data_IF_075047511479
#
_entry.id   IF_075047511479
#
_cell.length_a   1.000
_cell.length_b   1.000
_cell.length_c   1.000
_cell.angle_alpha   90.00
_cell.angle_beta   90.00
_cell.angle_gamma   90.00
#
_symmetry.space_group_name_H-M   'P 1'
#
loop_
_entity.id
_entity.type
_entity.pdbx_description
1 polymer ?
#
# COMPACT_ATOMS: atom_id res chain seq x y z
N UNK A 1 -43.98 48.97 4.45
CA UNK A 1 -43.25 47.19 4.63
C UNK A 1 -43.66 47.05 6.12
N UNK A 2 -44.86 46.83 6.19
CA UNK A 2 -45.25 46.02 7.57
C UNK A 2 -44.68 44.71 7.98
N UNK A 3 -44.24 43.67 6.88
CA UNK A 3 -43.98 43.05 6.84
C UNK A 3 -42.00 42.44 7.42
N UNK A 4 -41.46 43.33 6.99
CA UNK A 4 -40.14 43.42 7.35
C UNK A 4 -39.90 43.89 8.84
N UNK A 5 -41.11 45.11 9.45
CA UNK A 5 -40.34 45.31 10.89
C UNK A 5 -41.25 44.24 11.68
N UNK A 6 -42.09 43.41 11.53
CA UNK A 6 -42.52 42.23 11.92
C UNK A 6 -41.83 40.88 12.24
N UNK A 7 -40.92 40.40 11.02
CA UNK A 7 -39.89 39.86 11.10
C UNK A 7 -38.62 40.33 12.06
N UNK A 8 -38.57 41.24 11.55
CA UNK A 8 -37.27 42.01 12.60
C UNK A 8 -37.14 41.84 13.58
N UNK A 9 -38.57 42.42 14.19
CA UNK A 9 -39.44 42.03 15.81
C UNK A 9 -39.21 40.69 16.08
N UNK A 10 -39.70 39.76 15.21
CA UNK A 10 -39.84 38.37 15.91
C UNK A 10 -37.55 37.88 16.16
N UNK A 11 -37.36 38.44 14.90
CA UNK A 11 -35.93 37.84 14.90
C UNK A 11 -34.83 38.59 16.31
N UNK A 12 -35.66 39.73 16.92
CA UNK A 12 -34.71 40.37 17.86
C UNK A 12 -35.32 39.58 19.21
N UNK A 13 -36.52 39.57 19.15
CA UNK A 13 -37.44 38.13 20.57
C UNK A 13 -36.91 36.94 20.55
N UNK A 14 -36.81 36.45 19.64
CA UNK A 14 -36.25 35.03 19.32
C UNK A 14 -34.55 34.52 19.43
N UNK A 15 -33.75 36.10 19.69
CA UNK A 15 -32.60 36.05 19.50
C UNK A 15 -31.55 34.89 20.32
N UNK A 16 -32.22 34.93 21.55
CA UNK A 16 -31.18 33.50 22.05
C UNK A 16 -32.31 32.16 21.79
N UNK A 17 -33.26 31.89 21.29
CA UNK A 17 -33.20 30.44 20.58
C UNK A 17 -32.51 30.29 19.40
N UNK A 18 -32.34 31.46 18.25
CA UNK A 18 -31.19 31.43 17.44
C UNK A 18 -29.84 31.14 17.78
N UNK A 19 -29.67 31.48 18.27
CA UNK A 19 -28.06 31.45 19.37
C UNK A 19 -28.32 29.97 19.71
N UNK A 20 -28.98 29.30 20.40
CA UNK A 20 -28.77 28.07 20.61
C UNK A 20 -28.97 27.20 20.24
N UNK A 21 -30.24 27.53 19.09
CA UNK A 21 -30.32 26.21 17.74
C UNK A 21 -28.90 26.52 17.28
N UNK A 22 -28.22 27.27 16.97
CA UNK A 22 -27.18 27.58 15.92
C UNK A 22 -25.70 26.99 17.14
N UNK A 23 -25.78 27.14 17.72
CA UNK A 23 -24.55 25.91 19.23
C UNK A 23 -25.25 24.78 18.92
N UNK A 24 -26.14 24.49 19.26
CA UNK A 24 -26.81 22.53 18.74
C UNK A 24 -26.10 22.35 17.52
N UNK A 25 -26.59 23.17 16.75
CA UNK A 25 -26.09 22.62 14.80
C UNK A 25 -25.03 22.40 15.19
N UNK A 26 -23.94 23.89 15.35
CA UNK A 26 -22.46 23.75 14.90
C UNK A 26 -22.37 22.54 15.95
N UNK A 27 -22.64 21.97 17.20
CA UNK A 27 -22.08 20.99 17.72
C UNK A 27 -22.64 19.46 16.95
N UNK A 28 -23.26 19.32 16.71
CA UNK A 28 -24.29 18.36 15.81
C UNK A 28 -23.08 17.90 14.28
N UNK A 29 -23.04 19.20 14.00
CA UNK A 29 -22.16 18.86 12.81
C UNK A 29 -20.51 18.69 12.96
N UNK A 30 -20.08 19.28 14.32
CA UNK A 30 -18.72 18.67 15.04
C UNK A 30 -18.52 17.42 14.89
N UNK A 31 -19.79 16.50 15.70
CA UNK A 31 -19.65 15.43 15.91
C UNK A 31 -19.58 14.70 14.66
N UNK A 32 -20.14 14.84 13.80
CA UNK A 32 -20.03 14.39 12.17
C UNK A 32 -18.47 14.37 11.48
N UNK A 33 -17.86 15.25 11.78
CA UNK A 33 -16.68 15.73 11.08
C UNK A 33 -15.80 14.78 11.59
N UNK A 34 -15.69 13.77 12.61
CA UNK A 34 -15.30 12.32 12.91
C UNK A 34 -15.22 11.33 12.18
N UNK A 35 -16.38 11.19 11.44
CA UNK A 35 -17.17 10.06 10.67
C UNK A 35 -16.51 10.44 8.91
N UNK A 36 -16.31 12.37 8.45
CA UNK A 36 -15.72 12.62 7.51
C UNK A 36 -14.22 12.21 7.32
N UNK A 37 -14.55 11.29 5.54
CA UNK A 37 -13.22 10.51 5.02
C UNK A 37 -13.23 10.68 4.03
N UNK A 38 -12.18 11.54 3.30
CA UNK A 38 -11.91 11.65 2.57
C UNK A 38 -11.56 10.67 1.55
N UNK A 39 -12.40 10.34 0.62
CA UNK A 39 -11.36 9.01 -0.48
C UNK A 39 -10.75 10.13 -1.41
N UNK A 40 -9.65 10.28 -1.18
CA UNK A 40 -8.46 10.86 -2.01
C UNK A 40 -7.49 9.13 -3.20
N UNK A 41 -7.99 8.30 -3.20
CA UNK A 41 -7.82 7.46 -3.75
C UNK A 41 -7.95 7.81 -5.58
N UNK A 42 -6.79 7.29 -6.35
CA UNK A 42 -6.65 7.74 -8.00
C UNK A 42 -8.00 6.79 -8.67
N UNK A 43 -8.87 6.04 -8.49
CA UNK A 43 -10.02 5.87 -8.43
C UNK A 43 -11.05 6.48 -8.83
N UNK A 44 -10.93 7.79 -7.65
CA UNK A 44 -12.25 8.41 -7.44
C UNK A 44 -11.76 9.71 -8.76
N UNK A 45 -10.93 9.53 -9.30
CA UNK A 45 -10.03 10.88 -9.98
C UNK A 45 -10.46 10.30 -11.75
N UNK A 46 -10.46 8.78 -11.22
CA UNK A 46 -11.32 8.32 -13.10
C UNK A 46 -12.48 8.40 -13.22
N UNK A 47 -12.87 8.51 -14.63
CA UNK A 47 -13.93 9.07 -15.47
C UNK A 47 -14.57 7.34 -15.54
N UNK A 48 -15.93 7.38 -14.45
CA UNK A 48 -16.01 6.06 -14.77
C UNK A 48 -16.59 5.41 -15.92
N UNK A 49 -16.94 6.20 -16.47
CA UNK A 49 -17.56 5.16 -18.13
C UNK A 49 -16.19 5.53 -19.34
N UNK A 50 -15.10 5.59 -18.81
CA UNK A 50 -13.75 5.02 -19.43
C UNK A 50 -13.55 3.93 -19.82
N UNK A 51 -13.28 3.34 -21.19
CA UNK A 51 -12.98 2.26 -21.49
C UNK A 51 -12.09 1.51 -21.16
N UNK A 52 -10.73 2.76 -20.71
CA UNK A 52 -9.71 1.71 -20.27
C UNK A 52 -10.17 1.67 -18.66
N UNK A 53 -10.71 2.40 -17.91
CA UNK A 53 -11.51 2.21 -16.35
C UNK A 53 -12.17 0.89 -16.36
N UNK A 54 -13.02 0.38 -17.14
CA UNK A 54 -13.78 -0.66 -17.32
C UNK A 54 -12.94 -1.58 -17.83
N UNK A 55 -11.61 -1.77 -18.94
CA UNK A 55 -11.16 -2.37 -18.52
C UNK A 55 -9.98 -3.24 -17.41
N UNK A 56 -9.49 -2.02 -16.85
CA UNK A 56 -8.45 -2.42 -15.55
C UNK A 56 -9.32 -3.20 -14.76
N UNK A 57 -10.48 -2.63 -14.15
CA UNK A 57 -11.53 -3.41 -13.29
C UNK A 57 -12.12 -4.47 -13.61
N UNK A 58 -12.03 -5.17 -14.66
CA UNK A 58 -11.90 -6.76 -15.52
C UNK A 58 -10.41 -7.41 -15.10
N UNK A 59 -9.35 -6.40 -15.13
CA UNK A 59 -8.46 -7.06 -15.00
C UNK A 59 -8.28 -7.54 -13.61
N UNK A 60 -8.71 -6.43 -13.08
CA UNK A 60 -8.53 -6.40 -11.43
C UNK A 60 -9.38 -7.80 -10.49
N UNK A 61 -10.71 -7.52 -11.21
CA UNK A 61 -11.37 -8.79 -11.10
C UNK A 61 -10.79 -10.01 -11.11
N UNK A 62 -10.03 -10.59 -12.36
CA UNK A 62 -9.18 -12.02 -12.90
C UNK A 62 -8.12 -12.30 -12.16
N UNK A 63 -7.05 -10.50 -12.03
CA UNK A 63 -6.14 -11.17 -11.53
C UNK A 63 -5.75 -10.91 -9.87
N UNK A 64 -6.70 -10.43 -9.08
CA UNK A 64 -6.96 -9.73 -7.70
C UNK A 64 -5.61 -9.13 -7.18
N UNK A 65 -5.07 -8.26 -8.28
CA UNK A 65 -3.80 -7.74 -7.95
C UNK A 65 -4.02 -7.25 -6.29
N UNK A 66 -2.88 -8.33 -5.47
CA UNK A 66 -3.01 -7.55 -4.12
C UNK A 66 -2.49 -6.01 -3.61
N UNK A 67 -3.08 -5.29 -2.92
CA UNK A 67 -2.15 -4.19 -2.55
C UNK A 67 -0.77 -4.13 -1.52
N UNK A 68 0.21 -3.35 -2.55
CA UNK A 68 1.58 -3.62 -1.80
C UNK A 68 2.23 -1.89 -1.38
N UNK A 69 2.98 -1.74 -0.91
CA UNK A 69 3.86 -0.44 -0.57
C UNK A 69 5.30 -1.37 -1.14
N UNK A 70 5.58 -0.05 -1.65
CA UNK A 70 7.58 -0.26 -2.33
C UNK A 70 7.95 0.40 -1.27
N UNK A 71 9.06 0.05 -0.57
CA UNK A 71 10.21 0.57 0.51
C UNK A 71 11.33 0.36 -0.10
N UNK A 72 11.94 1.79 -0.55
CA UNK A 72 13.41 1.93 -1.09
C UNK A 72 14.13 1.73 0.54
N UNK A 73 15.16 1.05 0.50
CA UNK A 73 16.23 1.04 1.67
C UNK A 73 17.82 1.29 0.77
N UNK A 74 18.31 2.29 1.52
CA UNK A 74 19.72 2.41 0.92
C UNK A 74 20.48 2.56 2.55
N UNK A 75 21.69 1.62 2.75
CA UNK A 75 22.42 1.17 3.76
C UNK A 75 23.28 2.66 3.97
N UNK A 76 23.88 2.97 5.25
CA UNK A 76 24.41 4.50 5.26
C UNK A 76 26.07 3.58 6.02
N UNK A 77 27.11 3.95 5.16
CA UNK A 77 28.10 3.26 6.20
C UNK A 77 28.87 2.31 5.91
N UNK A 78 27.76 1.57 4.74
CA UNK A 78 28.54 0.03 4.50
C UNK A 78 28.13 -0.38 3.17
N UNK A 79 28.25 -0.88 2.18
CA UNK A 79 28.19 -1.48 1.03
C UNK A 79 26.41 -2.37 1.01
N UNK A 80 25.42 -2.10 0.31
CA UNK A 80 24.74 -2.85 0.31
C UNK A 80 24.59 -4.53 0.11
N UNK A 81 25.69 -4.60 -0.39
CA UNK A 81 26.10 -6.46 -0.49
C UNK A 81 26.64 -6.77 0.61
N UNK A 82 26.73 -6.64 1.68
CA UNK A 82 27.21 -6.47 2.97
C UNK A 82 26.72 -7.85 4.02
N UNK A 83 27.27 -8.67 5.10
CA UNK A 83 26.50 -9.24 5.89
C UNK A 83 25.40 -8.36 6.59
N UNK A 84 26.30 -7.53 7.29
CA UNK A 84 25.68 -6.27 7.89
C UNK A 84 24.31 -5.97 7.29
N UNK A 85 23.93 -5.01 6.45
CA UNK A 85 23.17 -4.71 5.33
C UNK A 85 22.00 -5.67 5.00
N UNK A 86 22.84 -7.55 5.19
CA UNK A 86 21.43 -8.23 5.39
C UNK A 86 20.77 -8.36 6.00
N UNK A 87 21.56 -8.73 7.54
CA UNK A 87 21.28 -8.71 8.99
C UNK A 87 20.23 -7.33 9.48
N UNK A 88 20.69 -6.21 8.76
CA UNK A 88 19.59 -5.52 9.15
C UNK A 88 18.80 -5.39 8.20
N UNK A 89 18.65 -5.88 7.12
CA UNK A 89 17.41 -6.25 6.25
C UNK A 89 16.44 -7.01 6.84
N UNK A 90 17.00 -8.33 6.91
CA UNK A 90 16.18 -9.33 7.76
C UNK A 90 15.65 -9.15 8.94
N UNK A 91 16.20 -8.00 9.90
CA UNK A 91 15.82 -7.66 11.11
C UNK A 91 14.14 -6.64 10.69
N UNK A 92 14.57 -5.51 9.64
CA UNK A 92 13.51 -4.87 9.74
C UNK A 92 12.53 -5.37 8.89
N UNK A 93 12.46 -6.58 7.61
CA UNK A 93 11.42 -7.48 7.11
C UNK A 93 10.84 -8.40 8.76
N UNK A 94 11.42 -8.84 9.47
CA UNK A 94 10.93 -9.43 10.42
C UNK A 94 9.92 -8.71 11.45
N UNK A 95 10.41 -7.57 11.83
CA UNK A 95 9.64 -6.15 12.38
C UNK A 95 8.45 -5.65 11.35
N UNK A 96 8.10 -5.67 10.21
CA UNK A 96 7.22 -5.20 9.52
C UNK A 96 6.11 -6.55 9.02
N UNK A 97 6.51 -7.88 9.27
CA UNK A 97 5.84 -8.70 8.96
C UNK A 97 4.97 -8.60 10.53
N UNK A 98 5.61 -8.16 11.37
CA UNK A 98 4.53 -8.08 12.66
C UNK A 98 3.64 -7.05 12.68
N UNK A 99 3.33 -6.10 12.17
CA UNK A 99 2.51 -5.08 11.61
C UNK A 99 1.08 -6.15 11.41
N UNK A 100 0.18 -5.35 11.76
CA UNK A 100 -1.40 -6.01 11.86
C UNK A 100 -1.62 -6.02 10.06
N UNK A 101 -2.53 -6.80 9.30
CA UNK A 101 -2.77 -6.48 7.99
C UNK A 101 -1.40 -6.96 7.09
N UNK A 102 -0.05 -6.89 7.38
CA UNK A 102 0.84 -7.23 6.82
C UNK A 102 1.27 -9.17 6.49
N UNK A 103 0.91 -9.57 5.14
CA UNK A 103 0.96 -10.57 4.67
C UNK A 103 2.04 -11.47 3.93
N UNK A 104 2.66 -10.36 3.65
CA UNK A 104 4.49 -11.15 2.86
C UNK A 104 5.24 -9.46 2.86
N UNK A 105 6.32 -9.98 2.87
CA UNK A 105 7.35 -8.97 2.94
C UNK A 105 8.50 -9.68 1.80
N UNK A 106 8.79 -8.75 0.80
CA UNK A 106 9.68 -9.88 -0.17
C UNK A 106 10.80 -8.71 -0.23
N UNK A 107 11.91 -9.30 -0.49
CA UNK A 107 13.33 -8.11 -0.74
C UNK A 107 14.69 -8.85 -1.07
N UNK A 108 15.51 -8.69 -1.02
CA UNK A 108 17.56 -8.76 -1.44
C UNK A 108 17.05 -9.83 -1.33
N UNK A 109 16.88 -10.40 0.50
CA UNK A 109 17.85 -11.51 0.94
C UNK A 109 16.73 -12.94 0.83
N UNK A 110 14.92 -12.50 0.36
CA UNK A 110 14.56 -13.91 0.12
C UNK A 110 13.79 -13.71 -1.14
N UNK A 111 13.85 -12.89 -2.37
CA UNK A 111 13.63 -13.03 -3.33
C UNK A 111 14.51 -14.57 -4.21
N UNK A 112 13.77 -15.59 -5.02
CA UNK A 112 14.43 -16.36 -5.56
C UNK A 112 15.36 -16.02 -6.38
N UNK A 113 16.42 -16.62 -7.03
CA UNK A 113 17.41 -16.35 -7.48
C UNK A 113 17.07 -17.36 -8.84
N UNK A 114 16.90 -17.08 -9.93
CA UNK A 114 16.46 -18.44 -10.84
C UNK A 114 17.82 -17.90 -11.89
N UNK A 115 18.67 -17.97 -11.72
CA UNK A 115 19.89 -17.92 -12.56
C UNK A 115 20.74 -19.61 -12.53
N UNK A 116 19.81 -20.26 -11.30
CA UNK A 116 20.72 -21.81 -11.32
C UNK A 116 19.86 -22.50 -12.11
N UNK A 117 20.71 -23.23 -13.19
CA UNK A 117 20.38 -24.28 -13.94
C UNK A 117 19.40 -25.65 -13.21
N UNK A 118 20.15 -25.05 -11.70
CA UNK A 118 19.45 -26.60 -11.05
C UNK A 118 17.97 -26.46 -11.05
N UNK A 119 17.17 -25.63 -11.17
CA UNK A 119 16.02 -24.94 -10.65
C UNK A 119 14.95 -25.77 -11.71
N UNK A 120 15.71 -25.74 -12.91
CA UNK A 120 15.43 -25.74 -13.70
C UNK A 120 15.35 -27.33 -13.79
N UNK A 121 16.11 -28.68 -13.47
CA UNK A 121 16.31 -30.09 -13.44
C UNK A 121 15.42 -30.56 -12.08
N UNK A 122 14.51 -29.90 -11.47
CA UNK A 122 13.91 -30.57 -10.65
C UNK A 122 14.04 -31.05 -9.38
N UNK A 123 15.88 -30.47 -9.11
CA UNK A 123 16.13 -31.45 -7.73
C UNK A 123 16.42 -30.52 -7.08
N UNK A 124 15.77 -28.92 -6.84
CA UNK A 124 15.62 -27.93 -5.96
C UNK A 124 14.63 -27.03 -5.72
N UNK A 125 13.58 -26.89 -5.05
CA UNK A 125 12.80 -26.16 -5.05
C UNK A 125 13.16 -24.05 -5.35
N UNK A 126 12.85 -23.54 -6.32
CA UNK A 126 12.75 -22.37 -6.31
C UNK A 126 12.59 -21.24 -4.91
N UNK A 127 11.83 -21.71 -3.99
CA UNK A 127 12.01 -20.90 -2.51
C UNK A 127 13.23 -21.42 -1.54
N UNK A 128 14.13 -22.45 -2.01
CA UNK A 128 15.36 -22.74 -1.58
C UNK A 128 16.57 -21.88 -2.20
N UNK A 129 16.27 -21.11 -3.05
CA UNK A 129 17.44 -20.09 -4.06
C UNK A 129 17.62 -18.99 -2.90
N UNK A 130 17.28 -18.67 -2.07
CA UNK A 130 17.90 -17.24 -1.47
C UNK A 130 18.44 -17.10 -0.78
N UNK A 131 19.57 -16.11 -0.45
CA UNK A 131 20.28 -15.63 0.79
C UNK A 131 19.64 -16.20 2.25
N UNK A 132 18.52 -16.52 2.68
CA UNK A 132 18.06 -16.58 3.73
C UNK A 132 18.64 -18.09 4.19
N UNK A 133 18.61 -18.92 3.33
CA UNK A 133 18.61 -20.45 2.95
C UNK A 133 20.19 -20.64 3.19
N UNK A 134 21.05 -19.75 3.55
CA UNK A 134 22.83 -19.50 3.39
C UNK A 134 23.15 -20.42 2.03
N UNK A 135 22.40 -20.43 0.68
CA UNK A 135 23.04 -20.75 -0.33
C UNK A 135 24.31 -20.06 -1.19
N UNK A 136 23.72 -18.55 -0.53
CA UNK A 136 25.04 -17.62 -1.37
C UNK A 136 25.62 -16.17 -0.51
N UNK A 137 27.00 -16.44 -0.85
CA UNK A 137 27.67 -15.13 0.20
C UNK A 137 27.08 -13.84 -0.75
N UNK A 138 27.25 -12.96 -0.02
CA UNK A 138 26.75 -11.39 0.08
C UNK A 138 27.57 -10.95 -1.74
N UNK A 139 28.83 -11.42 -1.58
CA UNK A 139 29.47 -11.14 -2.87
C UNK A 139 29.04 -12.30 -4.01
N UNK A 140 28.58 -13.33 -4.70
CA UNK A 140 27.83 -13.92 -4.97
C UNK A 140 26.82 -13.47 -5.40
N UNK A 141 25.85 -12.89 -4.57
CA UNK A 141 24.55 -12.40 -4.34
C UNK A 141 24.88 -11.07 -5.34
N UNK A 142 25.71 -10.10 -5.06
CA UNK A 142 26.02 -9.36 -5.80
C UNK A 142 26.39 -9.23 -7.22
N UNK A 143 26.77 -10.32 -7.58
CA UNK A 143 27.33 -10.97 -9.10
C UNK A 143 25.90 -11.54 -10.04
N UNK A 144 24.83 -11.91 -9.09
CA UNK A 144 23.82 -12.15 -9.63
C UNK A 144 22.70 -11.68 -9.76
N UNK A 145 22.94 -10.82 -8.87
CA UNK A 145 21.81 -9.30 -9.19
C UNK A 145 21.91 -8.38 -9.91
N UNK A 146 23.35 -7.80 -9.71
CA UNK A 146 23.90 -6.37 -10.27
C UNK A 146 23.96 -6.69 -11.81
N UNK A 147 23.17 -5.77 -12.80
CA UNK A 147 23.37 -6.55 -14.05
C UNK A 147 22.58 -7.41 -14.65
N UNK A 148 21.70 -8.29 -13.98
CA UNK A 148 20.59 -8.78 -14.45
C UNK A 148 19.79 -8.26 -14.54
N UNK A 149 18.77 -8.29 -16.17
CA UNK A 149 17.86 -7.85 -17.10
C UNK A 149 16.29 -7.92 -15.93
N UNK A 150 15.99 -8.92 -15.01
CA UNK A 150 15.00 -9.01 -14.18
C UNK A 150 14.90 -7.89 -12.94
N UNK A 151 16.45 -8.35 -12.37
CA UNK A 151 16.85 -7.65 -10.93
C UNK A 151 17.12 -6.21 -10.80
N UNK A 152 17.87 -5.85 -11.96
CA UNK A 152 18.50 -4.55 -12.00
C UNK A 152 17.67 -3.97 -12.35
N UNK A 153 17.14 -2.52 -12.11
CA UNK A 153 16.06 -1.69 -12.11
C UNK A 153 14.66 -1.82 -11.35
N UNK A 154 14.55 -3.56 -10.63
CA UNK A 154 13.04 -3.67 -10.22
C UNK A 154 13.38 -3.77 -8.31
N UNK A 155 14.62 -4.81 -7.99
CA UNK A 155 15.05 -4.81 -7.13
C UNK A 155 16.33 -4.13 -6.35
N UNK A 156 17.30 -3.89 -6.96
CA UNK A 156 18.52 -3.08 -7.15
C UNK A 156 18.37 -1.72 -7.98
N UNK A 157 19.22 -0.75 -7.58
CA UNK A 157 19.49 -0.04 -8.37
C UNK A 157 20.76 -0.20 -9.32
N UNK A 158 21.14 0.61 -10.74
CA UNK A 158 22.29 -0.21 -11.69
C UNK A 158 23.19 0.16 -11.10
N UNK A 159 23.70 1.29 -10.05
CA UNK A 159 24.62 1.38 -9.01
C UNK A 159 24.84 0.10 -7.99
N UNK A 160 23.58 -0.85 -8.05
CA UNK A 160 23.77 -1.84 -6.61
C UNK A 160 24.12 -1.18 -5.22
N UNK A 161 23.85 -0.04 -4.97
CA UNK A 161 23.73 0.93 -3.39
C UNK A 161 22.56 0.71 -2.84
N UNK A 162 21.14 0.88 -3.60
CA UNK A 162 20.07 0.74 -2.55
C UNK A 162 18.97 -0.09 -3.13
N UNK A 163 18.18 -1.13 -2.16
CA UNK A 163 17.51 -2.14 -2.77
C UNK A 163 16.08 -1.66 -2.37
N UNK A 164 14.97 -2.50 -3.16
CA UNK A 164 13.79 -2.06 -2.70
C UNK A 164 13.26 -3.08 -1.99
N UNK A 165 12.02 -3.07 -1.19
CA UNK A 165 11.57 -4.64 -0.14
C UNK A 165 10.12 -4.27 -0.79
N UNK A 166 9.70 -4.67 -1.21
CA UNK A 166 7.52 -5.17 -1.21
C UNK A 166 6.85 -5.80 0.15
N UNK A 167 5.98 -4.97 0.21
CA UNK A 167 5.25 -4.70 1.66
C UNK A 167 4.29 -5.39 0.71
N UNK A 168 3.53 -6.65 1.11
CA UNK A 168 2.38 -7.17 0.50
C UNK A 168 1.08 -7.40 1.80
N UNK A 169 0.04 -6.59 1.47
CA UNK A 169 -0.89 -6.83 3.03
C UNK A 169 -1.87 -7.38 2.59
N UNK A 170 -2.38 -7.99 3.45
CA UNK A 170 -3.98 -9.08 3.56
C UNK A 170 -4.88 -8.28 2.85
N UNK A 171 -5.72 -8.61 2.08
CA UNK A 171 -7.15 -8.20 1.73
C UNK A 171 -7.83 -7.89 2.74
N UNK A 172 -8.52 -6.53 2.21
CA UNK A 172 -9.54 -5.70 3.58
C UNK A 172 -10.82 -6.41 3.15
N UNK A 173 -11.05 -7.17 4.88
CA UNK A 173 -12.42 -8.19 4.71
C UNK A 173 -13.38 -7.29 4.33
N UNK A 174 -13.67 -6.23 4.52
CA UNK A 174 -14.78 -4.77 4.29
C UNK A 174 -14.67 -4.53 2.98
N UNK A 175 -13.63 -4.24 2.05
CA UNK A 175 -13.35 -4.37 1.00
C UNK A 175 -13.96 -5.13 -0.17
N UNK A 176 -13.59 -6.72 0.33
CA UNK A 176 -13.76 -7.58 -0.37
C UNK A 176 -15.85 -7.96 -0.09
N UNK A 177 -16.26 -7.65 0.58
CA UNK A 177 -16.90 -7.59 1.15
C UNK A 177 -18.21 -6.48 0.83
N UNK A 178 -17.82 -5.37 0.22
CA UNK A 178 -18.47 -4.25 -0.48
C UNK A 178 -18.19 -4.65 -1.81
N UNK A 179 -17.20 -5.02 -2.69
CA UNK A 179 -17.23 -5.55 -3.98
C UNK A 179 -18.41 -6.57 -4.33
N UNK A 180 -17.90 -7.50 -3.43
CA UNK A 180 -19.36 -8.70 -3.31
C UNK A 180 -20.84 -8.31 -3.56
N UNK A 181 -20.95 -7.50 -2.50
CA UNK A 181 -22.29 -6.49 -2.65
C UNK A 181 -22.60 -5.73 -3.97
N UNK A 182 -21.74 -5.09 -4.32
CA UNK A 182 -21.64 -4.45 -5.54
C UNK A 182 -22.24 -5.33 -6.88
N UNK A 183 -21.22 -6.42 -6.71
CA UNK A 183 -21.30 -7.20 -7.61
C UNK A 183 -22.98 -8.22 -8.01
N UNK A 184 -23.15 -8.10 -6.97
CA UNK A 184 -24.68 -8.84 -6.91
C UNK A 184 -25.61 -8.48 -7.22
N UNK A 185 -25.83 -6.47 -7.34
CA UNK A 185 -26.59 -5.70 -7.86
C UNK A 185 -26.88 -5.70 -9.23
N UNK A 186 -26.03 -6.06 -9.56
CA UNK A 186 -25.98 -5.67 -11.69
C UNK A 186 -26.41 -7.45 -12.30
#
# INVERSE_FOLDING_TARGET
>A
NKITSKLARGIISARWFILVAFVIALAGLGFYIKQFRIDASADTLLVKDNKLYIQTQVADQTFNPQEFILLAYQPKGHELFSRQTFDDIEMLSARIKQIDRVEAVTSIINVPLINDTSALTGDTSVDSLTWENQRYSPAQMKQLIVGHPIFTDLLVNRQGTATGMQIVFKDNPELVRINNEITNIQ
#
